data_IF_406038246589
#
_entry.id   IF_406038246589
#
_cell.length_a   1.000
_cell.length_b   1.000
_cell.length_c   1.000
_cell.angle_alpha   90.00
_cell.angle_beta   90.00
_cell.angle_gamma   90.00
#
_symmetry.space_group_name_H-M   'P 1'
#
loop_
_entity.id
_entity.type
_entity.pdbx_description
1 polymer ?
#
# COMPACT_ATOMS: atom_id res chain seq x y z
N UNK A 1 35.61 2.22 22.33
CA UNK A 1 34.74 1.21 21.90
C UNK A 1 33.57 1.10 22.12
N UNK A 2 33.23 1.76 24.15
CA UNK A 2 31.82 1.62 24.40
C UNK A 2 30.99 2.68 24.05
N UNK A 3 31.83 4.11 23.53
CA UNK A 3 30.61 5.13 22.77
C UNK A 3 30.40 4.91 21.71
N UNK A 4 31.41 4.46 21.06
CA UNK A 4 31.16 3.56 19.38
C UNK A 4 29.42 2.65 19.58
N UNK A 5 29.53 1.65 20.55
CA UNK A 5 28.52 0.31 20.71
C UNK A 5 27.29 1.23 21.43
N UNK A 6 27.43 2.47 22.11
CA UNK A 6 26.04 3.02 22.70
C UNK A 6 25.20 3.99 21.55
N UNK A 7 26.31 4.50 20.56
CA UNK A 7 26.02 5.35 19.20
C UNK A 7 25.05 4.25 18.41
N UNK A 8 25.39 2.91 17.99
CA UNK A 8 24.60 2.19 17.37
C UNK A 8 23.56 1.41 17.93
N UNK A 9 23.79 1.26 19.35
CA UNK A 9 22.48 1.31 19.68
C UNK A 9 21.31 1.88 19.74
N UNK A 10 21.47 3.04 20.11
CA UNK A 10 20.68 4.44 20.00
C UNK A 10 20.06 4.37 18.85
N UNK A 11 20.93 4.85 17.85
CA UNK A 11 20.57 4.64 16.31
C UNK A 11 19.73 3.58 16.10
N UNK A 12 20.25 2.26 16.05
CA UNK A 12 18.92 1.16 15.80
C UNK A 12 17.91 1.30 16.62
N UNK A 13 17.57 1.68 18.03
CA UNK A 13 16.05 1.94 18.73
C UNK A 13 15.63 3.18 17.89
N UNK A 14 16.34 4.23 17.73
CA UNK A 14 15.95 5.60 17.10
C UNK A 14 14.70 4.57 15.54
N UNK A 15 15.45 3.96 14.41
CA UNK A 15 15.27 3.49 13.44
C UNK A 15 13.90 2.10 13.68
N UNK A 16 14.27 1.27 14.58
CA UNK A 16 13.06 0.50 15.16
C UNK A 16 11.75 1.59 15.46
N UNK A 17 11.89 2.50 16.35
CA UNK A 17 10.95 3.18 16.72
C UNK A 17 10.38 3.74 15.54
N UNK A 18 10.94 4.21 14.54
CA UNK A 18 10.62 4.78 13.47
C UNK A 18 9.81 3.98 12.82
N UNK A 19 10.08 2.90 11.69
CA UNK A 19 9.55 1.89 11.65
C UNK A 19 8.09 1.75 12.35
N UNK A 20 8.44 0.97 13.71
CA UNK A 20 7.02 0.71 14.04
C UNK A 20 5.88 1.84 14.22
N UNK A 21 5.96 3.05 13.97
CA UNK A 21 5.55 4.19 14.03
C UNK A 21 4.89 4.43 12.80
N UNK A 22 5.75 4.28 11.62
CA UNK A 22 5.34 3.99 10.25
C UNK A 22 4.17 2.94 10.28
N UNK A 23 4.35 1.34 10.36
CA UNK A 23 3.52 0.40 10.74
C UNK A 23 2.23 0.66 11.49
N UNK A 24 2.22 1.16 12.35
CA UNK A 24 1.01 1.34 13.07
C UNK A 24 -0.02 2.73 12.23
N UNK A 25 0.68 3.74 12.01
CA UNK A 25 0.06 4.89 11.00
C UNK A 25 -0.73 3.85 10.08
N UNK A 26 -0.26 3.04 9.40
CA UNK A 26 -0.53 2.53 8.02
C UNK A 26 -2.01 1.63 8.31
N UNK A 27 -1.49 0.93 9.91
CA UNK A 27 -2.71 -0.12 10.45
C UNK A 27 -3.77 0.99 10.23
N UNK A 28 -3.64 1.82 11.34
CA UNK A 28 -4.89 3.24 11.56
C UNK A 28 -5.26 3.56 10.70
N UNK A 29 -4.82 3.73 9.22
CA UNK A 29 -5.36 4.04 8.02
C UNK A 29 -6.53 3.29 7.31
N UNK A 30 -5.80 1.47 7.47
CA UNK A 30 -6.28 0.68 6.73
C UNK A 30 -7.79 0.24 7.86
N UNK A 31 -7.06 0.19 9.16
CA UNK A 31 -8.62 0.27 10.13
C UNK A 31 -9.93 1.40 10.12
N UNK A 32 -9.65 2.68 9.38
CA UNK A 32 -10.48 3.32 9.37
C UNK A 32 -11.25 3.20 7.55
N UNK A 33 -11.25 2.05 7.13
CA UNK A 33 -11.58 2.11 6.02
C UNK A 33 -12.87 1.31 6.09
N UNK A 34 -14.22 1.96 5.76
CA UNK A 34 -15.53 1.57 5.75
C UNK A 34 -15.53 0.12 4.89
N UNK A 35 -14.69 0.24 3.99
CA UNK A 35 -14.82 -0.78 3.14
C UNK A 35 -13.29 -1.56 2.87
N UNK A 36 -13.49 -3.00 2.36
CA UNK A 36 -11.94 -2.70 2.01
C UNK A 36 -11.91 -4.34 1.25
N UNK A 37 -12.02 -4.14 -0.26
CA UNK A 37 -11.74 -5.48 -0.80
C UNK A 37 -10.51 -6.04 -1.45
N UNK A 38 -10.27 -7.22 -1.21
CA UNK A 38 -9.32 -8.38 -2.02
C UNK A 38 -9.51 -8.61 -3.17
N UNK A 39 -9.10 -8.77 -4.14
CA UNK A 39 -9.58 -8.93 -5.43
C UNK A 39 -8.66 -10.40 -5.38
N UNK A 40 -8.52 -11.48 -5.51
CA UNK A 40 -8.00 -12.84 -5.40
C UNK A 40 -8.49 -13.64 -6.75
N UNK A 41 -7.56 -14.51 -7.00
CA UNK A 41 -7.30 -15.13 -8.45
C UNK A 41 -6.30 -15.36 -9.63
N UNK A 42 -6.38 -16.31 -10.59
CA UNK A 42 -4.95 -16.36 -11.27
C UNK A 42 -5.32 -15.66 -12.42
N UNK A 43 -6.58 -15.36 -13.01
CA UNK A 43 -6.80 -14.00 -14.30
C UNK A 43 -7.40 -12.88 -13.73
N UNK A 44 -7.05 -11.94 -14.72
CA UNK A 44 -8.48 -10.83 -14.77
C UNK A 44 -8.60 -10.15 -13.14
N UNK A 45 -7.33 -10.09 -12.33
CA UNK A 45 -7.61 -9.32 -10.75
C UNK A 45 -7.78 -7.86 -11.06
N UNK A 46 -6.27 -7.69 -12.33
CA UNK A 46 -6.84 -5.81 -12.27
C UNK A 46 -7.48 -5.28 -12.71
N UNK A 47 -8.39 -5.90 -14.04
CA UNK A 47 -9.33 -5.69 -14.71
C UNK A 47 -10.72 -5.53 -13.42
N UNK A 48 -11.06 -6.46 -12.56
CA UNK A 48 -11.91 -6.76 -11.69
C UNK A 48 -11.82 -5.26 -10.42
N UNK A 49 -10.73 -5.47 -10.37
CA UNK A 49 -9.91 -4.35 -9.71
C UNK A 49 -10.39 -2.27 -9.69
N UNK A 50 -10.32 -2.47 -11.28
CA UNK A 50 -10.66 -0.99 -11.96
C UNK A 50 -12.30 -1.45 -11.89
N UNK A 51 -12.57 -2.45 -12.20
CA UNK A 51 -14.18 -2.28 -12.52
C UNK A 51 -14.83 -1.87 -10.92
N UNK A 52 -14.80 -3.07 -9.97
CA UNK A 52 -15.30 -2.45 -8.88
C UNK A 52 -14.59 -1.08 -8.13
N UNK A 53 -13.46 -0.36 -7.89
CA UNK A 53 -12.89 0.59 -7.94
C UNK A 53 -14.02 2.01 -8.81
N UNK A 54 -14.42 2.06 -10.61
CA UNK A 54 -15.02 2.70 -10.90
C UNK A 54 -16.87 2.76 -10.68
N UNK A 55 -17.16 1.27 -9.84
CA UNK A 55 -18.12 1.10 -9.29
C UNK A 55 -18.54 1.89 -8.16
N UNK A 56 -17.91 1.93 -7.41
CA UNK A 56 -17.60 2.55 -5.93
C UNK A 56 -17.74 3.65 -6.37
N UNK A 57 -16.85 4.62 -7.16
CA UNK A 57 -17.04 6.14 -7.49
C UNK A 57 -17.89 7.02 -7.77
N UNK A 58 -18.96 5.70 -9.02
CA UNK A 58 -19.78 6.07 -9.70
C UNK A 58 -21.00 5.98 -8.64
N UNK A 59 -21.30 5.66 -7.52
CA UNK A 59 -21.95 5.15 -6.38
C UNK A 59 -21.97 6.53 -5.57
N UNK A 60 -21.09 7.74 -6.03
CA UNK A 60 -20.43 8.20 -4.81
C UNK A 60 -19.35 8.02 -3.71
N UNK A 61 -19.22 6.96 -3.20
CA UNK A 61 -17.80 6.77 -2.89
C UNK A 61 -16.39 7.13 -2.88
N UNK A 62 -15.64 7.67 -1.94
CA UNK A 62 -14.68 8.08 -2.28
C UNK A 62 -13.40 6.68 -2.04
N UNK A 63 -13.33 6.06 -3.50
CA UNK A 63 -12.75 5.03 -3.29
C UNK A 63 -10.92 4.93 -4.26
N UNK A 64 -10.58 4.47 -3.45
CA UNK A 64 -9.11 3.91 -4.42
C UNK A 64 -8.62 2.28 -4.54
N UNK A 65 -7.97 2.35 -6.09
CA UNK A 65 -8.08 1.13 -6.27
C UNK A 65 -6.27 0.74 -6.40
N UNK A 66 -5.68 -0.36 -6.25
CA UNK A 66 -4.60 -0.43 -6.59
C UNK A 66 -4.36 -1.73 -7.03
N UNK A 67 -3.63 -1.53 -8.78
CA UNK A 67 -3.40 -2.52 -9.04
C UNK A 67 -2.24 -3.36 -9.26
N UNK A 68 -2.31 -4.47 -9.03
CA UNK A 68 -0.63 -5.24 -9.11
C UNK A 68 -0.59 -6.06 -10.56
N UNK A 69 0.86 -6.30 -11.23
CA UNK A 69 1.10 -7.29 -12.08
C UNK A 69 2.11 -6.19 -13.54
N UNK A 70 2.24 -6.49 -14.33
CA UNK A 70 2.83 -6.02 -15.67
C UNK A 70 2.82 -4.59 -15.34
N UNK A 71 1.53 -4.01 -15.55
CA UNK A 71 1.39 -2.69 -15.12
C UNK A 71 0.79 -2.26 -13.59
N UNK A 72 1.47 -1.92 -12.85
CA UNK A 72 1.36 -1.63 -11.46
C UNK A 72 1.17 -0.02 -11.42
N UNK A 73 -0.63 0.41 -10.93
CA UNK A 73 -1.18 1.27 -10.99
C UNK A 73 -2.23 1.88 -9.14
N UNK A 74 -2.05 2.68 -8.81
CA UNK A 74 -2.93 3.20 -8.22
C UNK A 74 -3.71 4.12 -8.61
N UNK A 75 -5.55 4.23 -8.64
CA UNK A 75 -6.37 5.05 -9.23
C UNK A 75 -6.56 5.54 -7.84
N UNK A 76 -6.74 6.84 -7.71
CA UNK A 76 -7.17 7.74 -7.06
C UNK A 76 -8.99 7.97 -6.73
N UNK A 77 -9.34 8.71 -6.09
CA UNK A 77 -10.61 8.79 -5.65
C UNK A 77 -11.48 9.62 -6.96
N UNK A 78 -10.65 10.58 -7.47
CA UNK A 78 -11.11 11.01 -9.00
C UNK A 78 -11.56 10.09 -10.27
N UNK A 79 -10.79 9.01 -10.20
CA UNK A 79 -10.49 8.33 -11.25
C UNK A 79 -9.21 8.12 -12.04
N UNK A 80 -8.06 9.40 -11.54
CA UNK A 80 -7.00 8.98 -12.03
C UNK A 80 -5.71 8.17 -12.01
N UNK A 81 -4.99 7.69 -13.26
CA UNK A 81 -4.24 7.06 -13.12
C UNK A 81 -3.01 6.65 -12.95
N UNK A 82 -2.56 6.33 -11.54
CA UNK A 82 -1.00 6.80 -11.47
C UNK A 82 -0.22 5.78 -11.02
N UNK A 83 1.01 5.28 -12.05
CA UNK A 83 1.85 4.72 -11.82
C UNK A 83 2.85 4.00 -10.87
N UNK A 84 3.12 3.37 -10.18
CA UNK A 84 4.03 3.05 -9.49
C UNK A 84 5.29 2.97 -9.85
N UNK A 85 6.61 3.61 -9.96
CA UNK A 85 7.44 3.26 -9.64
C UNK A 85 8.14 2.22 -8.93
N UNK A 86 8.75 0.84 -9.90
CA UNK A 86 8.98 -0.09 -9.37
C UNK A 86 10.40 -0.13 -9.22
N UNK A 87 11.07 0.07 -8.08
CA UNK A 87 12.56 0.01 -7.51
C UNK A 87 12.99 -1.39 -8.08
N UNK A 88 12.24 -2.83 -8.37
CA UNK A 88 12.43 -4.00 -8.40
C UNK A 88 11.77 -4.81 -8.98
N UNK A 89 11.58 -5.86 -9.36
CA UNK A 89 11.23 -6.99 -9.90
C UNK A 89 9.40 -7.36 -8.86
N UNK A 90 8.51 -8.03 -9.31
CA UNK A 90 7.27 -7.82 -8.73
C UNK A 90 7.45 -9.01 -7.72
N UNK A 91 6.80 -8.02 -6.45
CA UNK A 91 7.04 -8.83 -5.66
C UNK A 91 5.63 -8.94 -4.52
N UNK A 92 5.27 -10.51 -3.79
CA UNK A 92 4.25 -10.55 -3.55
C UNK A 92 4.01 -9.60 -2.09
N UNK A 93 4.67 -9.19 -1.66
CA UNK A 93 4.64 -8.05 -0.43
C UNK A 93 4.41 -6.94 -1.02
N UNK A 94 3.93 -6.17 -2.25
CA UNK A 94 3.13 -5.30 -2.58
C UNK A 94 2.00 -5.55 -3.15
N UNK A 95 1.21 -6.28 -2.90
CA UNK A 95 -0.34 -6.92 -3.11
C UNK A 95 -0.84 -6.25 -1.65
N UNK A 96 -0.13 -6.50 -0.72
CA UNK A 96 -0.81 -6.20 0.90
C UNK A 96 -0.90 -4.48 1.23
#
# INVERSE_FOLDING_TARGET
MYLFMVGAGASAAVAMRSFRRRERRHNETLDNLDVNIHVNGIRGKSTVTRMIGGMLRASGMNAVAKTTGTYACVIDGEGYEHPIKRVGPPNINESS
#
